data_IF_087631695408
#
_entry.id   IF_087631695408
#
_cell.length_a   1.000
_cell.length_b   1.000
_cell.length_c   1.000
_cell.angle_alpha   90.00
_cell.angle_beta   90.00
_cell.angle_gamma   90.00
#
_symmetry.space_group_name_H-M   'P 1'
#
loop_
_entity.id
_entity.type
_entity.pdbx_description
1 polymer ?
#
# COMPACT_ATOMS: atom_id res chain seq x y z
N UNK A 1 10.13 7.29 21.99
CA UNK A 1 10.78 7.12 20.46
C UNK A 1 10.42 5.99 19.35
N UNK A 2 10.64 6.85 18.48
CA UNK A 2 10.06 5.77 17.45
C UNK A 2 11.30 5.10 16.98
N UNK A 3 10.58 3.46 16.77
CA UNK A 3 11.58 2.32 16.29
C UNK A 3 11.07 1.99 14.54
N UNK A 4 12.11 1.19 14.41
CA UNK A 4 11.72 0.67 13.07
C UNK A 4 12.23 -1.29 13.75
N UNK A 5 11.22 -1.99 13.21
CA UNK A 5 11.28 -3.35 13.01
C UNK A 5 10.83 -4.11 11.72
N UNK A 6 12.18 -5.21 11.00
CA UNK A 6 11.44 -6.12 10.70
C UNK A 6 11.47 -7.45 11.01
N UNK A 7 9.99 -7.47 10.77
CA UNK A 7 9.87 -9.57 11.20
C UNK A 7 9.54 -10.05 10.28
N UNK A 8 9.43 -11.87 9.66
CA UNK A 8 8.43 -12.61 8.98
C UNK A 8 7.05 -12.15 9.52
N UNK A 9 6.35 -12.21 8.34
CA UNK A 9 4.69 -11.78 8.11
C UNK A 9 4.34 -12.79 9.28
N UNK A 10 4.63 -14.38 9.00
CA UNK A 10 4.24 -15.30 10.16
C UNK A 10 4.40 -15.25 11.22
N UNK A 11 5.40 -14.31 11.72
CA UNK A 11 5.27 -13.97 13.05
C UNK A 11 4.70 -12.92 13.58
N UNK A 12 4.12 -11.78 13.29
CA UNK A 12 3.38 -10.48 12.92
C UNK A 12 2.36 -10.83 13.21
N UNK A 13 1.47 -10.20 14.25
CA UNK A 13 0.05 -10.79 14.66
C UNK A 13 -0.22 -8.72 14.57
N UNK A 14 -0.75 -8.60 13.33
CA UNK A 14 -1.07 -7.20 12.64
C UNK A 14 -2.74 -7.02 12.93
N UNK A 15 -3.23 -6.71 14.17
CA UNK A 15 -5.24 -5.72 13.90
C UNK A 15 -4.64 -4.47 13.93
N UNK A 16 -6.09 -3.77 13.20
CA UNK A 16 -6.41 -2.65 13.10
C UNK A 16 -6.43 -2.05 14.71
N UNK A 17 -5.93 -0.44 15.09
CA UNK A 17 -5.90 0.12 16.45
C UNK A 17 -7.84 0.74 16.10
N UNK A 18 -8.62 0.72 17.65
CA UNK A 18 -9.86 0.36 17.75
C UNK A 18 -10.58 2.31 17.02
N UNK A 19 -9.40 3.11 17.33
CA UNK A 19 -9.74 4.26 16.07
C UNK A 19 -9.98 4.32 15.08
N UNK A 20 -8.89 3.08 14.46
CA UNK A 20 -9.30 3.15 13.11
C UNK A 20 -10.26 2.70 12.57
N UNK A 21 -10.58 1.16 13.16
CA UNK A 21 -11.64 0.99 12.86
C UNK A 21 -13.07 1.67 12.97
N UNK A 22 -13.07 2.45 13.90
CA UNK A 22 -14.32 3.51 14.77
C UNK A 22 -14.15 4.82 13.01
N UNK A 23 -13.00 5.20 13.14
CA UNK A 23 -12.83 6.15 11.83
C UNK A 23 -12.90 5.81 10.18
N UNK A 24 -12.89 4.93 9.93
CA UNK A 24 -13.03 4.50 9.04
C UNK A 24 -14.36 2.92 8.91
N UNK A 25 -14.99 3.01 9.52
CA UNK A 25 -16.23 1.98 9.33
C UNK A 25 -17.51 2.36 8.40
N UNK A 26 -17.36 3.58 8.01
CA UNK A 26 -18.23 3.57 6.98
C UNK A 26 -16.95 3.75 5.12
N UNK A 27 -16.18 3.47 5.46
CA UNK A 27 -14.86 3.69 4.15
C UNK A 27 -15.77 2.21 3.31
N UNK A 28 -16.13 2.94 1.97
CA UNK A 28 -15.97 2.33 0.47
C UNK A 28 -14.95 1.70 0.05
N UNK A 29 -13.76 1.09 0.17
CA UNK A 29 -12.58 0.57 -0.65
C UNK A 29 -13.27 -0.07 -1.93
N UNK A 30 -13.28 -0.13 -2.94
CA UNK A 30 -13.67 -0.92 -4.32
C UNK A 30 -11.84 -1.33 -3.96
N UNK A 31 -12.12 -2.88 -4.31
CA UNK A 31 -11.58 -3.77 -4.33
C UNK A 31 -12.05 -4.60 -5.29
N UNK A 32 -12.98 -4.73 -6.20
CA UNK A 32 -13.66 -5.04 -6.84
C UNK A 32 -12.71 -5.55 -8.46
N UNK A 33 -12.76 -6.98 -8.76
CA UNK A 33 -11.67 -7.25 -10.06
C UNK A 33 -10.16 -7.44 -9.34
N UNK A 34 -10.27 -8.17 -8.34
CA UNK A 34 -8.38 -9.02 -7.70
C UNK A 34 -8.11 -9.66 -8.77
N UNK A 35 -8.70 -10.26 -9.23
CA UNK A 35 -8.29 -11.23 -10.29
C UNK A 35 -6.81 -10.60 -11.32
N UNK A 36 -7.52 -8.96 -11.43
CA UNK A 36 -6.09 -8.25 -12.01
C UNK A 36 -4.61 -8.23 -11.59
N UNK A 37 -4.67 -8.58 -10.09
CA UNK A 37 -3.67 -8.22 -9.31
C UNK A 37 -3.10 -10.05 -9.49
N UNK A 38 -3.44 -10.82 -9.48
CA UNK A 38 -3.67 -12.56 -9.78
C UNK A 38 -2.21 -12.12 -11.12
N UNK A 39 -2.51 -11.33 -12.12
CA UNK A 39 -1.42 -10.93 -12.83
C UNK A 39 -0.18 -10.53 -12.43
N UNK A 40 0.17 -10.24 -11.25
CA UNK A 40 1.58 -9.48 -10.91
C UNK A 40 2.29 -11.04 -10.51
N UNK A 41 3.24 -10.92 -10.89
CA UNK A 41 4.45 -11.56 -10.69
C UNK A 41 4.72 -11.51 -9.15
N UNK A 42 5.06 -12.85 -8.77
CA UNK A 42 5.63 -12.77 -7.37
C UNK A 42 6.83 -12.05 -6.96
N UNK A 43 7.55 -11.61 -8.03
CA UNK A 43 8.61 -10.27 -7.80
C UNK A 43 7.98 -9.48 -7.21
N UNK A 44 7.53 -8.77 -8.74
CA UNK A 44 6.51 -7.52 -8.66
C UNK A 44 5.95 -7.61 -6.94
N UNK A 45 4.97 -8.11 -6.23
CA UNK A 45 4.33 -8.24 -5.59
C UNK A 45 5.20 -8.32 -4.16
N UNK A 46 6.69 -9.56 -4.23
CA UNK A 46 7.26 -8.77 -3.35
C UNK A 46 8.10 -7.65 -2.90
N UNK A 47 8.32 -6.81 -4.11
CA UNK A 47 9.37 -5.59 -4.07
C UNK A 47 7.99 -4.81 -3.73
N UNK A 48 6.93 -4.68 -4.29
CA UNK A 48 5.72 -3.91 -3.40
C UNK A 48 5.92 -3.78 -1.70
N UNK A 49 5.92 -5.15 -1.56
CA UNK A 49 5.62 -5.44 0.05
C UNK A 49 6.93 -4.87 1.10
N UNK A 50 8.15 -5.47 0.35
CA UNK A 50 9.39 -4.90 0.61
C UNK A 50 9.75 -3.31 0.45
N UNK A 51 8.55 -2.13 -0.29
CA UNK A 51 8.70 -1.00 0.09
C UNK A 51 7.56 -0.58 0.97
N UNK A 52 6.60 -0.98 1.55
CA UNK A 52 5.79 -0.85 2.73
C UNK A 52 6.31 -0.89 3.99
N UNK A 53 5.89 -0.09 4.42
CA UNK A 53 6.36 0.60 6.10
C UNK A 53 5.06 0.73 6.94
N UNK A 54 5.02 -0.18 7.67
CA UNK A 54 3.68 -0.23 8.18
C UNK A 54 3.40 0.94 10.06
N UNK A 55 3.11 1.82 9.97
CA UNK A 55 2.61 2.69 11.09
C UNK A 55 2.27 1.84 12.17
N UNK A 56 2.38 1.28 12.94
CA UNK A 56 2.29 0.59 14.56
C UNK A 56 2.32 1.10 15.67
N UNK A 57 1.55 0.73 16.96
CA UNK A 57 1.85 0.51 18.67
C UNK A 57 2.42 -0.79 18.24
N UNK A 58 2.92 -1.18 19.53
CA UNK A 58 2.85 -2.46 19.95
C UNK A 58 1.97 -2.27 20.72
N UNK A 59 1.26 -4.20 20.83
CA UNK A 59 0.69 -4.65 22.42
C UNK A 59 1.14 -4.79 23.69
N UNK A 60 0.83 -4.10 24.55
CA UNK A 60 2.12 -4.32 25.53
C UNK A 60 2.31 -6.04 26.69
N UNK A 61 1.20 -6.13 26.04
CA UNK A 61 0.93 -7.69 26.70
C UNK A 61 0.80 -8.99 25.67
N UNK A 62 1.37 -8.76 24.19
CA UNK A 62 1.35 -10.15 23.95
C UNK A 62 2.59 -9.79 22.42
N UNK A 63 4.05 -10.45 22.82
CA UNK A 63 4.88 -10.40 22.03
C UNK A 63 4.57 -10.34 19.84
N UNK A 64 5.41 -9.58 19.79
CA UNK A 64 5.11 -9.41 18.48
C UNK A 64 3.51 -9.24 17.83
N UNK A 65 2.74 -8.73 18.78
CA UNK A 65 0.91 -8.23 18.15
C UNK A 65 1.42 -6.71 18.33
N UNK A 66 1.01 -6.34 17.29
CA UNK A 66 1.21 -4.72 17.01
C UNK A 66 -0.50 -4.31 16.52
N UNK A 67 -0.68 -3.11 16.59
CA UNK A 67 -2.27 -2.03 16.15
C UNK A 67 -1.52 -1.37 15.19
N UNK A 68 -2.21 -1.34 14.06
CA UNK A 68 -2.00 -0.54 12.64
C UNK A 68 -2.67 1.07 13.26
N UNK A 69 -2.14 1.54 12.96
CA UNK A 69 -2.24 3.26 12.98
C UNK A 69 -2.54 4.09 11.97
N UNK A 70 -2.89 3.23 10.45
CA UNK A 70 -3.52 3.73 9.05
C UNK A 70 -3.99 2.36 8.61
N UNK A 71 -5.14 2.34 7.50
CA UNK A 71 -5.73 1.59 6.82
C UNK A 71 -4.44 1.17 5.84
N UNK A 72 -4.45 -0.44 5.55
CA UNK A 72 -3.50 -1.07 4.81
C UNK A 72 -4.28 -1.56 4.26
N UNK A 73 -5.37 -1.53 3.32
CA UNK A 73 -5.50 -2.49 2.30
C UNK A 73 -4.97 -2.90 1.48
N UNK A 74 -3.85 -2.18 0.74
CA UNK A 74 -3.06 -2.66 -0.62
C UNK A 74 -2.07 -3.55 -0.02
N UNK A 75 -1.71 -3.43 1.68
CA UNK A 75 -1.19 -4.22 1.96
C UNK A 75 -1.51 -5.78 2.25
N UNK A 76 -2.43 -5.55 2.75
CA UNK A 76 -3.34 -7.16 2.99
C UNK A 76 -3.60 -7.98 1.76
N UNK A 77 -4.35 -7.24 0.61
CA UNK A 77 -4.41 -7.59 -0.37
C UNK A 77 -3.21 -7.77 -1.20
N UNK A 78 -2.02 -7.75 -1.11
CA UNK A 78 -0.76 -8.19 -1.86
C UNK A 78 0.11 -9.07 -1.11
N UNK A 79 0.03 -8.84 0.24
CA UNK A 79 0.22 -10.15 1.01
C UNK A 79 -0.83 -11.48 0.69
N UNK A 80 -1.90 -11.28 0.90
CA UNK A 80 -2.93 -12.45 0.36
C UNK A 80 -2.12 -13.39 -0.95
N UNK A 81 -1.58 -12.45 -1.75
CA UNK A 81 -1.19 -13.01 -3.14
C UNK A 81 0.34 -13.32 -3.00
N UNK A 82 0.93 -13.44 -1.92
CA UNK A 82 2.11 -13.71 -1.98
C UNK A 82 2.74 -14.87 -1.67
N UNK A 83 4.21 -14.63 -1.94
CA UNK A 83 4.84 -16.16 -1.62
C UNK A 83 4.94 -16.14 -0.24
N UNK A 84 5.23 -17.34 0.34
CA UNK A 84 5.51 -17.69 2.12
C UNK A 84 7.14 -16.91 2.34
N UNK A 85 7.31 -16.44 2.99
CA UNK A 85 8.53 -16.07 3.70
C UNK A 85 8.36 -14.54 3.38
N UNK A 86 8.16 -13.91 3.62
CA UNK A 86 7.51 -12.10 2.98
C UNK A 86 8.40 -11.48 5.02
N UNK A 87 8.96 -10.47 4.63
CA UNK A 87 9.27 -9.60 6.14
C UNK A 87 8.46 -8.16 5.79
N UNK A 88 7.43 -8.14 6.49
CA UNK A 88 6.97 -6.47 7.29
C UNK A 88 7.97 -5.56 7.46
N UNK A 89 7.97 -4.56 7.68
CA UNK A 89 8.58 -3.92 7.99
C UNK A 89 7.69 -2.59 8.86
N UNK A 90 7.97 -2.23 10.12
CA UNK A 90 6.99 -2.07 10.92
C UNK A 90 8.27 -0.46 11.48
N UNK A 91 6.95 0.47 11.68
CA UNK A 91 7.48 1.57 12.13
C UNK A 91 6.77 1.94 13.43
N UNK A 92 7.24 2.00 14.73
CA UNK A 92 6.73 1.55 16.21
C UNK A 92 6.60 2.87 16.36
N UNK A 93 5.44 3.33 17.21
CA UNK A 93 5.56 4.29 17.36
C UNK A 93 4.97 4.55 19.23
N UNK A 94 5.53 5.54 20.27
CA UNK A 94 4.72 5.37 21.13
C UNK A 94 3.44 5.32 21.55
N UNK A 95 2.87 4.91 22.04
CA UNK A 95 1.35 4.59 22.42
C UNK A 95 0.60 6.22 22.58
N UNK A 96 1.47 7.34 23.28
CA UNK A 96 0.93 8.70 23.72
C UNK A 96 0.52 9.15 22.34
N UNK A 97 1.62 8.38 20.84
CA UNK A 97 1.29 9.58 19.73
C UNK A 97 0.78 8.89 18.53
N UNK A 98 -0.11 7.76 19.26
CA UNK A 98 -1.12 6.92 18.35
C UNK A 98 -2.25 7.58 17.31
N UNK A 99 -2.82 8.40 18.69
CA UNK A 99 -4.11 9.28 17.89
C UNK A 99 -3.48 10.63 17.31
N UNK A 100 -2.24 11.19 16.95
CA UNK A 100 -1.79 12.09 16.24
C UNK A 100 -1.19 11.62 14.79
N UNK A 101 -0.55 10.48 15.28
CA UNK A 101 0.10 9.27 13.85
C UNK A 101 -1.57 9.40 13.62
N UNK A 102 -2.49 8.76 13.85
CA UNK A 102 -3.80 8.23 13.01
C UNK A 102 -4.06 9.43 12.33
N UNK A 103 -4.89 10.82 12.88
CA UNK A 103 -4.89 11.88 12.56
C UNK A 103 -3.74 12.24 11.24
N UNK A 104 -2.94 12.04 11.49
CA UNK A 104 -1.93 12.10 10.20
C UNK A 104 -2.24 11.40 8.73
N UNK A 105 -2.64 10.14 9.01
CA UNK A 105 -2.31 8.78 8.18
C UNK A 105 -4.00 9.15 7.32
N UNK A 106 -4.94 9.57 8.51
CA UNK A 106 -6.43 9.28 7.91
C UNK A 106 -6.63 10.64 6.97
N UNK A 107 -6.33 11.41 7.47
CA UNK A 107 -6.97 12.80 7.22
C UNK A 107 -6.14 13.72 6.00
N UNK A 108 -4.46 14.06 6.72
CA UNK A 108 -3.29 14.82 5.65
C UNK A 108 -2.37 14.16 4.59
N UNK A 109 -2.16 13.23 4.89
CA UNK A 109 -2.09 12.12 4.30
C UNK A 109 -3.14 11.56 3.20
N UNK A 110 -3.87 11.32 3.03
CA UNK A 110 -4.81 11.21 1.44
C UNK A 110 -4.97 12.38 0.91
N UNK A 111 -5.10 13.80 1.74
CA UNK A 111 -5.38 15.03 0.62
C UNK A 111 -4.32 15.30 0.11
N UNK A 112 -2.72 14.93 0.53
CA UNK A 112 -1.61 15.25 0.04
C UNK A 112 -1.91 14.70 -1.35
N UNK A 113 -1.96 13.31 -0.79
CA UNK A 113 -1.99 11.92 -1.71
C UNK A 113 -2.62 12.14 -3.21
N UNK A 114 -4.04 12.77 -2.82
CA UNK A 114 -4.89 13.06 -4.27
C UNK A 114 -4.15 14.23 -4.97
N UNK A 115 -3.58 15.04 -3.94
CA UNK A 115 -3.26 16.55 -4.83
C UNK A 115 -2.00 16.40 -5.61
N UNK A 116 -1.46 15.02 -5.27
CA UNK A 116 -0.15 14.39 -6.31
C UNK A 116 -0.28 13.82 -7.18
N UNK A 117 -1.56 12.73 -7.08
CA UNK A 117 -2.27 12.09 -7.74
C UNK A 117 -2.64 12.31 -8.75
N UNK A 118 -3.30 13.68 -8.84
CA UNK A 118 -4.39 14.42 -9.89
C UNK A 118 -4.56 14.23 -11.20
N UNK A 119 -3.61 13.65 -11.94
CA UNK A 119 -3.06 13.26 -13.28
C UNK A 119 -2.45 11.87 -13.49
N UNK A 120 -2.15 11.24 -12.43
CA UNK A 120 -1.38 10.28 -12.48
C UNK A 120 -1.28 8.82 -13.64
N UNK A 121 -2.49 8.69 -13.76
CA UNK A 121 -2.28 8.09 -15.06
C UNK A 121 -1.76 8.54 -16.57
N UNK A 122 -2.20 10.09 -16.71
CA UNK A 122 -1.18 11.11 -17.70
C UNK A 122 0.29 10.48 -17.77
N UNK A 123 0.82 10.81 -16.29
CA UNK A 123 1.89 10.76 -16.03
C UNK A 123 2.55 9.36 -15.84
N UNK A 124 1.35 8.23 -15.61
CA UNK A 124 2.39 6.57 -16.15
C UNK A 124 2.32 6.78 -17.53
N UNK A 125 1.88 7.61 -18.25
CA UNK A 125 1.43 7.10 -20.38
C UNK A 125 2.84 7.59 -20.65
N UNK A 126 2.98 9.27 -19.47
CA UNK A 126 4.34 9.80 -20.23
C UNK A 126 5.61 8.58 -19.91
N UNK A 127 5.79 8.50 -18.79
CA UNK A 127 6.79 7.92 -17.86
C UNK A 127 7.18 6.68 -19.23
N UNK A 128 5.92 5.70 -19.46
CA UNK A 128 5.74 4.60 -20.19
C UNK A 128 6.24 5.08 -21.83
N UNK A 129 5.95 6.32 -22.24
CA UNK A 129 6.36 6.81 -23.82
C UNK A 129 8.12 7.42 -23.60
N UNK A 130 8.50 7.74 -22.75
CA UNK A 130 9.61 8.01 -22.36
C UNK A 130 10.53 6.99 -22.51
N UNK A 131 10.03 5.43 -21.40
CA UNK A 131 10.96 4.75 -21.53
C UNK A 131 11.23 3.74 -22.85
N UNK A 132 10.07 4.33 -23.30
CA UNK A 132 10.23 3.44 -24.65
C UNK A 132 11.38 4.75 -25.68
N UNK A 133 11.47 5.60 -25.62
CA UNK A 133 12.25 6.55 -26.33
C UNK A 133 13.85 6.58 -26.00
N UNK A 134 13.71 6.17 -24.37
CA UNK A 134 15.21 5.72 -24.46
C UNK A 134 15.14 4.02 -24.43
N UNK A 135 14.95 3.19 -25.09
CA UNK A 135 15.17 2.17 -25.13
C UNK A 135 15.43 1.19 -24.14
N UNK A 136 14.22 1.54 -22.58
CA UNK A 136 14.21 1.10 -21.69
C UNK A 136 13.34 -0.23 -21.67
N UNK A 137 13.78 -1.59 -21.18
CA UNK A 137 13.11 -2.75 -21.21
C UNK A 137 11.98 -2.45 -20.26
N UNK A 138 10.73 -3.03 -20.62
CA UNK A 138 9.64 -2.71 -19.37
C UNK A 138 8.76 -4.30 -19.68
N UNK A 139 8.92 -4.65 -18.63
CA UNK A 139 8.03 -5.61 -18.07
C UNK A 139 6.31 -5.86 -18.19
N UNK A 140 6.26 -4.43 -18.21
CA UNK A 140 4.56 -4.02 -18.54
C UNK A 140 4.54 -3.34 -19.46
N UNK A 141 3.12 -3.15 -20.05
CA UNK A 141 2.59 -2.21 -21.11
C UNK A 141 0.96 -1.46 -20.36
N UNK A 142 0.71 -1.10 -21.01
CA UNK A 142 -0.21 0.11 -20.83
C UNK A 142 -1.53 -0.54 -20.48
N UNK A 143 -1.85 -1.58 -21.74
CA UNK A 143 -2.86 -2.92 -21.22
C UNK A 143 -2.95 -3.65 -20.07
N UNK A 144 -1.69 -3.81 -19.69
CA UNK A 144 -1.59 -4.28 -18.22
C UNK A 144 -1.45 -3.72 -16.82
N UNK A 145 -1.18 -2.31 -17.23
CA UNK A 145 -1.37 -1.11 -16.16
C UNK A 145 -2.66 -0.71 -16.09
N UNK A 146 -3.49 -0.60 -17.03
CA UNK A 146 -4.97 -0.53 -17.16
C UNK A 146 -5.86 -1.31 -16.45
N UNK A 147 -5.18 -2.60 -16.71
CA UNK A 147 -6.26 -3.87 -15.83
C UNK A 147 -6.04 -3.97 -14.19
N UNK A 148 -4.72 -3.76 -13.91
CA UNK A 148 -4.45 -3.67 -12.08
C UNK A 148 -4.93 -2.33 -11.45
N UNK A 149 -5.26 -1.05 -12.59
CA UNK A 149 -5.96 -0.28 -12.61
C UNK A 149 -7.27 0.37 -12.09
N UNK A 150 -7.86 -1.27 -12.66
CA UNK A 150 -9.46 -0.98 -13.30
C UNK A 150 -9.51 0.04 -13.86
N UNK A 151 -9.01 0.80 -14.81
CA UNK A 151 -9.95 1.76 -15.42
C UNK A 151 -9.51 1.57 -17.23
N UNK A 152 -9.86 1.82 -17.96
CA UNK A 152 -9.72 1.74 -19.10
C UNK A 152 -8.61 2.35 -19.82
N UNK A 153 -8.08 1.77 -21.19
CA UNK A 153 -6.71 1.89 -21.68
C UNK A 153 -6.88 3.85 -21.88
N UNK A 154 -7.95 4.38 -22.68
CA UNK A 154 -8.44 5.51 -22.98
C UNK A 154 -8.31 6.49 -21.92
N UNK A 155 -8.60 6.02 -20.36
CA UNK A 155 -8.10 6.88 -19.11
C UNK A 155 -6.60 6.96 -19.57
N UNK A 156 -5.66 6.66 -19.77
CA UNK A 156 -3.97 6.97 -19.79
C UNK A 156 -3.79 8.13 -21.10
N UNK A 157 -4.72 8.97 -21.33
CA UNK A 157 -4.12 10.23 -21.85
C UNK A 157 -3.40 11.37 -21.69
N UNK A 158 -2.59 11.35 -22.16
CA UNK A 158 -1.75 12.98 -22.51
C UNK A 158 -2.13 14.35 -22.22
N UNK A 159 -2.47 14.64 -21.16
CA UNK A 159 -2.87 16.17 -20.98
C UNK A 159 -2.39 17.33 -22.04
#
# INVERSE_FOLDING_TARGET
MIKHKTIPTSQAQLTHHPLIQLLCEDDTIDMSNNDNLLTLSQEDIQYQLNAMVLPVIENDTVENTYYLLSPAPLYFMLLENSSRNIKVKLCIYPHDEAEKVINSHLFLTPALQYRASKNILACLRARYNNAKKHNLILNYNIKFLSRITNVCVSAFRSK
#
